data_IF_074546380479
#
_entry.id   IF_074546380479
#
_cell.length_a   1.000
_cell.length_b   1.000
_cell.length_c   1.000
_cell.angle_alpha   90.00
_cell.angle_beta   90.00
_cell.angle_gamma   90.00
#
_symmetry.space_group_name_H-M   'P 1'
#
loop_
_entity.id
_entity.type
_entity.pdbx_description
1 polymer ?
#
# COMPACT_ATOMS: atom_id res chain seq x y z
N UNK A 1 12.26 -15.58 2.48
CA UNK A 1 10.93 -15.83 3.15
C UNK A 1 11.15 -17.33 4.33
N UNK A 2 11.49 -17.99 4.72
CA UNK A 2 11.85 -19.16 5.54
C UNK A 2 12.23 -18.69 6.89
N UNK A 3 13.12 -17.60 6.91
CA UNK A 3 14.47 -17.08 7.81
C UNK A 3 13.40 -15.92 8.56
N UNK A 4 12.72 -15.21 7.53
CA UNK A 4 11.62 -13.98 7.92
C UNK A 4 10.69 -14.47 8.82
N UNK A 5 9.92 -16.01 8.36
CA UNK A 5 8.60 -16.55 9.22
C UNK A 5 9.57 -17.01 10.65
N UNK A 6 10.48 -17.83 10.53
CA UNK A 6 11.14 -18.09 11.53
C UNK A 6 11.60 -17.26 12.43
N UNK A 7 12.07 -15.89 12.36
CA UNK A 7 12.53 -15.19 12.91
C UNK A 7 11.37 -14.31 13.54
N UNK A 8 10.18 -13.83 13.15
CA UNK A 8 9.09 -13.02 13.51
C UNK A 8 7.82 -14.58 14.19
N UNK A 9 7.97 -15.26 13.80
CA UNK A 9 7.31 -16.58 14.69
C UNK A 9 5.94 -16.87 13.45
N UNK A 10 4.73 -17.50 13.98
CA UNK A 10 3.85 -17.98 13.11
C UNK A 10 2.62 -16.59 13.61
N UNK A 11 2.28 -16.28 14.85
CA UNK A 11 1.64 -15.47 14.88
C UNK A 11 1.69 -13.77 14.18
N UNK A 12 2.75 -13.81 13.89
CA UNK A 12 2.80 -12.61 13.09
C UNK A 12 2.40 -12.52 11.78
N UNK A 13 1.70 -11.63 11.49
CA UNK A 13 0.71 -11.42 9.58
C UNK A 13 2.01 -11.20 9.00
N UNK A 14 2.29 -11.90 7.95
CA UNK A 14 3.01 -11.61 6.44
C UNK A 14 2.65 -11.40 5.65
N UNK A 15 3.01 -10.32 4.83
CA UNK A 15 2.18 -9.86 3.33
C UNK A 15 3.63 -10.01 2.36
N UNK A 16 3.76 -9.82 1.58
CA UNK A 16 4.49 -9.81 0.35
C UNK A 16 4.17 -9.08 -0.96
N UNK A 17 5.02 -8.17 -0.74
CA UNK A 17 4.77 -7.24 -1.94
C UNK A 17 5.81 -7.33 -3.33
N UNK A 18 5.40 -8.10 -4.82
CA UNK A 18 6.22 -8.07 -5.61
C UNK A 18 6.15 -6.79 -6.68
N UNK A 19 5.45 -5.84 -6.54
CA UNK A 19 5.44 -4.64 -7.22
C UNK A 19 5.49 -5.05 -9.17
N UNK A 20 4.61 -6.01 -9.28
CA UNK A 20 4.53 -6.62 -10.75
C UNK A 20 5.83 -6.85 -11.53
N UNK A 21 6.75 -7.24 -10.40
CA UNK A 21 8.17 -7.04 -11.08
C UNK A 21 8.51 -8.80 -11.50
N UNK A 22 7.66 -9.88 -11.26
CA UNK A 22 8.06 -10.86 -11.61
C UNK A 22 7.29 -11.51 -12.83
N UNK A 23 7.92 -12.41 -13.72
CA UNK A 23 6.74 -13.05 -14.73
C UNK A 23 5.86 -14.36 -14.19
N UNK A 24 4.99 -14.75 -14.94
CA UNK A 24 4.02 -15.44 -14.68
C UNK A 24 5.05 -16.84 -14.16
N UNK A 25 6.08 -17.30 -14.99
CA UNK A 25 7.00 -18.07 -14.59
C UNK A 25 7.45 -18.27 -13.52
N UNK A 26 8.40 -17.52 -13.01
CA UNK A 26 9.12 -16.78 -11.83
C UNK A 26 8.04 -16.70 -10.65
N UNK A 27 6.86 -16.10 -10.91
CA UNK A 27 5.82 -16.35 -9.76
C UNK A 27 5.81 -17.38 -9.47
N UNK A 28 5.13 -18.42 -10.14
CA UNK A 28 4.98 -19.61 -9.86
C UNK A 28 6.20 -20.54 -9.16
N UNK A 29 6.79 -20.46 -9.57
CA UNK A 29 8.25 -21.19 -8.71
C UNK A 29 8.52 -20.10 -7.16
N UNK A 30 8.43 -19.30 -7.31
CA UNK A 30 8.37 -18.11 -5.91
C UNK A 30 7.23 -18.86 -5.14
N UNK A 31 6.10 -19.05 -5.67
CA UNK A 31 4.61 -19.45 -4.67
C UNK A 31 5.09 -20.85 -3.98
N UNK A 32 5.95 -21.91 -4.67
CA UNK A 32 6.13 -23.06 -4.27
C UNK A 32 6.78 -22.93 -3.51
N UNK A 33 7.88 -22.35 -3.55
CA UNK A 33 8.89 -22.40 -2.42
C UNK A 33 8.60 -21.34 -1.19
N UNK A 34 7.71 -20.39 -0.97
CA UNK A 34 7.18 -19.60 -0.02
C UNK A 34 5.65 -20.72 0.42
N UNK A 35 5.39 -21.70 -0.06
CA UNK A 35 3.71 -21.97 0.35
C UNK A 35 4.00 -21.94 2.00
N UNK A 36 5.02 -22.86 2.37
CA UNK A 36 4.78 -23.09 3.79
C UNK A 36 5.33 -22.03 4.94
N UNK A 37 5.01 -21.04 4.52
CA UNK A 37 5.68 -19.89 5.19
C UNK A 37 4.74 -19.02 6.20
N UNK A 38 3.37 -19.63 5.69
CA UNK A 38 2.12 -18.75 5.94
C UNK A 38 1.86 -17.42 5.79
N UNK A 39 2.23 -17.07 4.41
CA UNK A 39 2.02 -16.01 4.02
C UNK A 39 0.05 -15.51 3.47
N UNK A 40 0.20 -14.28 4.44
CA UNK A 40 -1.35 -14.06 4.95
C UNK A 40 -1.76 -12.71 3.36
N UNK A 41 -1.17 -12.29 2.70
CA UNK A 41 -1.49 -11.91 1.11
C UNK A 41 -0.62 -11.82 0.49
N UNK A 42 -0.27 -11.68 -0.83
CA UNK A 42 0.20 -11.47 -1.96
C UNK A 42 0.09 -10.23 -2.95
N UNK A 43 0.58 -9.58 -2.75
CA UNK A 43 0.35 -8.15 -3.38
C UNK A 43 1.44 -8.13 -4.48
N UNK A 44 0.72 -7.60 -6.05
CA UNK A 44 1.13 -7.44 -7.17
C UNK A 44 2.32 -9.09 -7.43
N UNK A 45 2.18 -9.82 -7.36
CA UNK A 45 2.63 -10.99 -8.18
C UNK A 45 3.25 -11.04 -9.44
N UNK A 46 2.24 -10.18 -9.97
CA UNK A 46 2.43 -10.40 -11.76
C UNK A 46 1.64 -9.00 -11.92
N UNK A 47 1.71 -9.01 -13.47
CA UNK A 47 1.57 -7.65 -14.21
C UNK A 47 -0.20 -7.40 -14.36
N UNK A 48 -0.63 -8.47 -14.84
CA UNK A 48 -2.11 -8.89 -15.39
C UNK A 48 -2.76 -9.60 -14.36
N UNK A 49 -3.97 -8.90 -14.96
CA UNK A 49 -4.93 -9.54 -13.76
C UNK A 49 -5.39 -11.53 -14.45
N UNK A 50 -4.80 -11.39 -15.63
CA UNK A 50 -5.15 -12.87 -16.18
C UNK A 50 -3.65 -13.96 -16.25
N UNK A 51 -2.90 -12.87 -15.38
CA UNK A 51 -1.54 -13.65 -15.52
C UNK A 51 -1.91 -14.28 -13.99
N UNK A 52 -2.79 -13.19 -12.75
CA UNK A 52 -3.10 -13.49 -11.73
C UNK A 52 -4.31 -14.27 -11.50
N UNK A 53 -5.04 -14.18 -12.61
CA UNK A 53 -5.47 -15.78 -12.86
C UNK A 53 -5.05 -16.85 -13.06
N UNK A 54 -4.44 -16.73 -13.76
CA UNK A 54 -3.90 -18.66 -14.04
C UNK A 54 -2.75 -18.58 -13.20
N UNK A 55 -1.92 -17.57 -12.01
CA UNK A 55 -1.33 -17.88 -10.53
C UNK A 55 -2.16 -18.76 -9.92
N UNK A 56 -3.42 -18.48 -9.70
CA UNK A 56 -4.26 -18.55 -9.01
C UNK A 56 -4.34 -20.03 -8.88
N UNK A 57 -4.44 -20.61 -9.63
CA UNK A 57 -4.85 -22.29 -10.33
C UNK A 57 -3.36 -22.64 -9.97
N UNK A 58 -2.23 -22.58 -9.56
CA UNK A 58 -1.10 -23.05 -8.48
C UNK A 58 -1.08 -22.72 -7.38
N UNK A 59 -1.70 -21.50 -6.68
CA UNK A 59 -1.87 -21.42 -5.23
C UNK A 59 -2.46 -20.55 -4.87
N UNK A 60 -3.01 -21.48 -2.76
CA UNK A 60 -4.20 -20.74 -2.31
C UNK A 60 -3.56 -19.71 -2.03
N UNK A 61 -2.90 -18.74 -1.50
CA UNK A 61 -2.12 -17.50 -0.78
C UNK A 61 -3.41 -16.58 -2.05
N UNK A 62 -3.77 -15.88 -0.95
CA UNK A 62 -4.44 -14.58 -1.42
C UNK A 62 -3.63 -12.93 -2.21
N UNK A 63 -4.70 -13.26 -3.13
CA UNK A 63 -3.39 -12.16 -4.08
C UNK A 63 -4.03 -10.65 -3.57
N UNK A 64 -3.07 -9.62 -3.93
CA UNK A 64 -4.17 -8.11 -3.91
C UNK A 64 -3.24 -7.17 -5.17
N UNK A 65 -4.20 -6.27 -5.31
CA UNK A 65 -3.57 -5.05 -6.45
C UNK A 65 -3.72 -3.95 -6.27
N UNK A 66 -2.94 -2.72 -6.58
CA UNK A 66 -3.28 -1.68 -6.78
C UNK A 66 -4.24 -1.60 -8.16
N UNK A 67 -3.86 -1.98 -8.62
CA UNK A 67 -4.88 -1.65 -9.84
C UNK A 67 -6.43 -1.77 -9.83
N UNK A 68 -7.37 -0.19 -9.74
CA UNK A 68 -8.65 -0.51 -9.06
C UNK A 68 -10.08 -1.19 -10.54
N UNK A 69 -9.70 -1.77 -10.85
CA UNK A 69 -10.24 -2.53 -11.93
C UNK A 69 -11.18 -3.57 -11.45
N UNK A 70 -12.43 -2.89 -10.21
CA UNK A 70 -13.52 -3.92 -9.89
C UNK A 70 -14.06 -5.12 -10.88
N UNK A 71 -14.06 -4.41 -11.96
CA UNK A 71 -15.16 -5.62 -13.18
C UNK A 71 -14.03 -6.16 -13.81
N UNK A 72 -13.23 -6.37 -13.70
CA UNK A 72 -11.98 -7.27 -14.34
C UNK A 72 -11.95 -8.59 -12.96
N UNK A 73 -11.46 -7.66 -11.65
CA UNK A 73 -11.33 -8.54 -10.61
C UNK A 73 -12.35 -9.80 -10.81
N UNK A 74 -13.52 -9.03 -10.45
CA UNK A 74 -14.91 -9.82 -10.52
C UNK A 74 -15.13 -10.99 -11.41
N UNK A 75 -15.08 -10.76 -13.00
CA UNK A 75 -15.44 -11.68 -14.53
C UNK A 75 -13.73 -12.31 -13.82
N UNK A 76 -12.57 -12.46 -13.31
CA UNK A 76 -11.91 -13.27 -12.99
C UNK A 76 -11.61 -14.15 -11.58
N UNK A 77 -12.49 -13.65 -10.83
CA UNK A 77 -12.26 -14.19 -9.51
C UNK A 77 -10.86 -14.05 -8.67
N UNK A 78 -9.93 -12.86 -9.16
CA UNK A 78 -9.02 -12.38 -8.30
C UNK A 78 -8.68 -10.46 -8.82
N UNK A 79 -7.99 -9.64 -7.94
CA UNK A 79 -7.57 -10.10 -6.42
C UNK A 79 -8.57 -10.95 -5.73
N UNK A 80 -7.93 -11.19 -5.05
CA UNK A 80 -8.49 -11.11 -3.26
C UNK A 80 -9.00 -10.06 -2.80
N UNK A 81 -8.26 -8.76 -2.58
CA UNK A 81 -8.09 -8.06 -2.23
C UNK A 81 -7.77 -6.70 -2.87
N UNK A 82 -8.40 -5.83 -2.85
CA UNK A 82 -7.53 -3.94 -3.54
C UNK A 82 -7.07 -3.52 -2.32
N UNK A 83 -5.76 -2.89 -2.82
CA UNK A 83 -4.77 -2.38 -1.65
C UNK A 83 -4.49 -0.63 -2.38
N UNK A 84 -5.31 0.10 -2.41
CA UNK A 84 -5.47 1.64 -2.58
C UNK A 84 -5.30 2.51 -2.04
N UNK A 85 -4.71 3.40 -2.66
CA UNK A 85 -4.24 4.88 -2.55
C UNK A 85 -5.50 5.83 -2.67
N UNK A 86 -5.96 6.34 -1.41
CA UNK A 86 -7.30 6.92 -1.93
C UNK A 86 -7.48 8.22 -2.57
N UNK A 87 -5.85 8.64 -2.71
CA UNK A 87 -6.15 9.84 -3.77
C UNK A 87 -6.19 9.21 -5.61
N UNK A 88 -5.74 8.11 -5.77
CA UNK A 88 -5.97 6.65 -7.10
C UNK A 88 -7.33 7.01 -7.40
N UNK A 89 -8.07 6.95 -6.40
CA UNK A 89 -9.74 7.07 -6.84
C UNK A 89 -10.12 8.43 -7.05
N UNK A 90 -9.69 9.26 -6.82
CA UNK A 90 -9.71 10.60 -7.04
C UNK A 90 -10.43 11.11 -5.61
N UNK A 91 -10.11 10.87 -4.34
CA UNK A 91 -10.65 11.45 -2.60
C UNK A 91 -11.57 10.39 -2.24
N UNK A 92 -11.84 11.31 -1.03
CA UNK A 92 -12.78 10.40 0.02
C UNK A 92 -13.87 9.64 -0.56
N UNK A 93 -14.81 10.34 -1.30
CA UNK A 93 -16.51 10.32 -1.83
C UNK A 93 -16.48 9.16 -2.99
N UNK A 94 -15.25 9.08 -4.01
CA UNK A 94 -14.90 7.87 -4.93
C UNK A 94 -14.46 6.95 -4.06
N UNK A 95 -13.38 6.90 -3.18
CA UNK A 95 -13.28 6.01 -2.39
C UNK A 95 -14.16 5.05 -1.72
N UNK A 96 -15.11 5.54 -0.50
CA UNK A 96 -16.15 5.17 0.11
C UNK A 96 -17.08 4.45 -0.92
N UNK A 97 -17.29 4.99 -2.49
CA UNK A 97 -18.32 4.12 -3.26
C UNK A 97 -17.90 3.19 -3.66
N UNK A 98 -15.91 3.33 -3.99
CA UNK A 98 -15.38 1.79 -4.42
C UNK A 98 -15.50 0.95 -3.53
N UNK A 99 -15.02 1.00 -2.21
CA UNK A 99 -15.20 -0.12 -0.70
C UNK A 99 -16.28 -0.43 -0.90
N UNK A 100 -17.96 0.29 -0.97
CA UNK A 100 -18.57 -0.49 -1.06
C UNK A 100 -19.24 -0.92 -1.92
N UNK A 101 -18.80 -1.37 -3.12
CA UNK A 101 -19.13 -1.57 -4.06
C UNK A 101 -17.69 -3.04 -4.16
N UNK A 102 -16.53 -3.15 -3.54
CA UNK A 102 -15.84 -4.00 -3.14
C UNK A 102 -17.10 -5.17 -2.15
N UNK A 103 -17.48 -4.48 -1.44
CA UNK A 103 -18.28 -4.92 -0.01
C UNK A 103 -19.26 -5.87 -0.93
N UNK A 104 -19.85 -5.33 -1.36
CA UNK A 104 -21.44 -5.85 -2.39
C UNK A 104 -20.91 -7.02 -3.69
N UNK A 105 -19.23 -6.91 -3.49
CA UNK A 105 -18.65 -8.07 -4.64
C UNK A 105 -17.87 -9.22 -4.05
N UNK A 106 -17.52 -9.07 -2.56
CA UNK A 106 -16.89 -9.96 -1.56
C UNK A 106 -16.09 -9.67 -2.08
N UNK A 107 -15.05 -8.73 -2.63
CA UNK A 107 -13.85 -8.16 -2.60
C UNK A 107 -13.09 -7.71 -1.55
N UNK A 108 -12.02 -8.21 -0.77
CA UNK A 108 -11.22 -7.56 0.43
C UNK A 108 -10.90 -5.83 -0.17
N UNK A 109 -10.85 -5.57 0.83
CA UNK A 109 -9.75 -3.69 0.82
C UNK A 109 -9.61 -3.64 1.68
N UNK A 110 -7.94 -2.82 1.43
CA UNK A 110 -7.48 -1.99 2.61
C UNK A 110 -6.91 -1.03 1.59
N UNK A 111 -6.36 0.50 2.76
CA UNK A 111 -5.87 1.52 2.05
C UNK A 111 -4.19 1.39 2.20
N UNK A 112 -3.30 1.65 1.47
CA UNK A 112 -2.28 2.12 1.81
C UNK A 112 -1.64 3.89 1.87
N UNK A 113 -0.79 4.68 2.14
CA UNK A 113 -0.96 5.81 2.69
C UNK A 113 1.11 6.12 2.37
N UNK A 114 1.23 6.96 1.65
CA UNK A 114 2.51 7.37 1.74
C UNK A 114 2.26 9.21 1.86
N UNK A 115 1.41 9.78 1.54
CA UNK A 115 1.17 11.04 1.70
C UNK A 115 1.45 12.06 2.72
N UNK A 116 1.83 13.41 2.96
CA UNK A 116 2.06 14.39 3.68
C UNK A 116 0.45 14.74 4.60
N UNK A 117 0.63 15.10 5.77
CA UNK A 117 -0.25 14.81 6.82
C UNK A 117 -1.43 15.36 6.49
N UNK A 118 -1.82 16.21 5.18
CA UNK A 118 -2.65 16.52 4.73
C UNK A 118 -3.67 15.08 4.80
N UNK A 119 -3.33 14.39 3.27
CA UNK A 119 -3.27 13.13 2.89
C UNK A 119 -3.63 12.33 4.13
N UNK A 120 -2.61 12.39 4.82
CA UNK A 120 -2.83 11.16 5.67
C UNK A 120 -3.69 11.12 6.95
N UNK A 121 -4.05 12.57 7.08
CA UNK A 121 -5.21 13.02 7.89
C UNK A 121 -6.67 12.39 6.94
N UNK A 122 -6.75 12.37 5.59
CA UNK A 122 -7.80 12.46 5.07
C UNK A 122 -7.84 10.68 4.59
N UNK A 123 -6.71 10.01 4.72
CA UNK A 123 -6.73 8.77 4.45
C UNK A 123 -6.80 7.87 5.97
N UNK A 124 -6.56 8.55 7.13
CA UNK A 124 -7.23 8.10 8.64
C UNK A 124 -9.03 7.99 8.77
N UNK A 125 -9.21 9.24 7.84
CA UNK A 125 -10.87 9.03 8.42
C UNK A 125 -11.60 8.08 7.43
N UNK A 126 -10.79 8.05 6.11
CA UNK A 126 -11.73 7.07 5.39
C UNK A 126 -11.50 5.62 5.73
N UNK A 127 -10.41 5.03 6.53
CA UNK A 127 -10.10 3.69 7.34
C UNK A 127 -11.14 3.82 8.21
N UNK A 128 -11.14 4.60 8.88
CA UNK A 128 -12.20 5.05 10.42
C UNK A 128 -13.45 4.54 9.90
N UNK A 129 -14.30 5.32 8.99
CA UNK A 129 -15.23 5.72 8.49
C UNK A 129 -15.75 4.25 8.13
N UNK A 130 -14.86 3.07 7.47
CA UNK A 130 -15.67 1.89 6.80
C UNK A 130 -15.83 0.64 7.45
N UNK A 131 -16.32 -0.19 7.66
CA UNK A 131 -17.02 -1.61 8.24
C UNK A 131 -15.89 -2.89 7.30
N UNK A 132 -15.90 -2.12 6.07
CA UNK A 132 -15.11 -3.16 5.50
C UNK A 132 -13.77 -3.20 5.15
N UNK A 133 -13.03 -2.55 5.62
CA UNK A 133 -11.67 -2.88 6.00
C UNK A 133 -11.33 -3.95 7.61
N UNK A 134 -10.93 -5.32 6.84
CA UNK A 134 -11.11 -6.16 7.98
C UNK A 134 -9.05 -6.49 8.45
N UNK A 135 -8.49 -6.18 7.54
CA UNK A 135 -7.36 -6.07 7.83
C UNK A 135 -6.29 -5.18 8.01
N UNK A 136 -5.42 -4.65 8.60
CA UNK A 136 -4.32 -3.38 8.61
C UNK A 136 -4.24 -2.82 7.53
N UNK A 137 -4.00 -1.77 7.65
CA UNK A 137 -3.76 -0.72 6.36
C UNK A 137 -2.57 -0.23 6.58
N UNK A 138 -1.81 -0.27 5.34
CA UNK A 138 -0.58 -0.09 5.19
C UNK A 138 -0.37 1.32 5.31
N UNK A 139 1.09 2.19 6.07
CA UNK A 139 1.65 3.51 5.94
C UNK A 139 3.27 3.52 5.73
N UNK A 140 3.52 4.38 4.88
CA UNK A 140 4.82 4.82 5.26
C UNK A 140 5.71 5.95 6.29
N UNK A 141 4.34 6.11 7.26
CA UNK A 141 4.38 7.31 8.32
C UNK A 141 5.62 7.36 8.85
N UNK A 142 6.06 5.76 9.19
CA UNK A 142 7.50 5.86 9.94
C UNK A 142 8.46 6.31 9.23
N UNK A 143 8.89 6.52 8.00
CA UNK A 143 9.43 7.35 7.13
C UNK A 143 9.55 8.84 6.97
N UNK A 144 8.84 9.19 7.01
CA UNK A 144 8.35 10.75 7.13
C UNK A 144 9.09 11.52 8.42
N UNK A 145 10.10 12.47 7.93
CA UNK A 145 10.76 12.80 8.83
C UNK A 145 11.07 14.54 8.92
N UNK A 146 9.80 14.80 7.56
CA UNK A 146 9.31 16.44 7.27
C UNK A 146 7.91 16.28 7.17
N UNK A 147 6.82 17.44 7.59
CA UNK A 147 5.23 17.05 6.78
C UNK A 147 4.95 18.94 6.84
N UNK A 148 4.08 18.94 6.23
CA UNK A 148 3.35 20.48 5.84
C UNK A 148 2.05 20.73 6.95
N UNK A 149 2.26 19.90 8.08
CA UNK A 149 1.12 20.27 8.78
C UNK A 149 2.06 20.65 10.64
N UNK A 150 1.11 21.26 11.21
CA UNK A 150 1.84 21.82 12.58
C UNK A 150 2.03 20.73 13.73
N UNK A 151 1.26 19.97 13.52
CA UNK A 151 1.02 18.96 14.13
C UNK A 151 2.64 18.06 14.07
N UNK A 152 3.21 17.97 13.08
CA UNK A 152 4.17 16.87 12.04
C UNK A 152 4.00 15.74 11.87
N UNK A 153 4.78 14.92 11.25
CA UNK A 153 4.23 13.46 10.51
C UNK A 153 3.56 12.70 11.82
N UNK A 154 2.71 11.83 11.18
CA UNK A 154 2.21 10.87 11.72
C UNK A 154 2.80 10.00 12.41
N UNK A 155 2.98 9.96 13.52
CA UNK A 155 3.57 8.62 14.22
C UNK A 155 3.13 7.77 14.89
N UNK A 156 2.63 6.14 14.69
CA UNK A 156 2.22 5.21 14.92
C UNK A 156 3.00 4.92 16.89
N UNK A 157 1.70 4.73 18.06
CA UNK A 157 1.89 4.00 18.78
C UNK A 157 1.69 2.82 18.80
N UNK A 158 2.20 1.95 18.99
CA UNK A 158 1.60 0.27 19.49
C UNK A 158 1.41 -0.04 18.39
N UNK A 159 1.59 0.29 17.05
CA UNK A 159 0.98 0.31 15.51
C UNK A 159 -0.61 0.61 15.34
N UNK A 160 -0.50 1.56 15.83
CA UNK A 160 -2.03 1.96 16.35
C UNK A 160 -1.81 3.87 15.73
N UNK A 161 -2.74 4.49 15.30
CA UNK A 161 -2.93 5.50 14.45
C UNK A 161 -4.07 6.06 15.38
N UNK A 162 -4.54 7.11 16.07
CA UNK A 162 -5.32 7.91 16.47
C UNK A 162 -6.11 8.96 14.94
N UNK A 163 -7.30 8.44 15.08
CA UNK A 163 -8.05 9.70 14.04
C UNK A 163 -7.62 11.11 14.86
N UNK A 164 -7.70 12.08 14.03
CA UNK A 164 -7.62 13.32 14.07
C UNK A 164 -8.84 13.97 14.84
N UNK A 165 -9.33 14.51 15.41
CA UNK A 165 -10.66 14.93 15.88
C UNK A 165 -11.16 16.24 16.16
N UNK A 166 -10.14 17.18 15.51
CA UNK A 166 -10.15 19.38 15.56
C UNK A 166 -11.28 18.96 14.11
N UNK A 167 -11.74 20.31 14.05
CA UNK A 167 -12.45 20.39 12.91
C UNK A 167 -12.28 19.96 11.76
N UNK A 168 -13.07 19.56 10.60
CA UNK A 168 -12.40 19.94 9.20
C UNK A 168 -11.47 18.46 9.27
N UNK A 169 -10.41 18.15 8.75
CA UNK A 169 -9.74 16.88 8.82
C UNK A 169 -8.73 16.54 10.13
N UNK A 170 -9.23 17.83 10.93
CA UNK A 170 -8.22 17.45 12.26
C UNK A 170 -7.11 17.54 12.45
N UNK A 171 -6.53 18.29 11.17
CA UNK A 171 -5.11 18.61 11.09
C UNK A 171 -5.19 20.30 10.70
N UNK A 172 -3.68 21.10 10.76
CA UNK A 172 -3.62 22.76 10.59
C UNK A 172 -2.36 22.43 9.59
N UNK A 173 -2.29 23.19 8.53
CA UNK A 173 -1.42 23.68 7.39
C UNK A 173 -0.41 24.32 8.07
N UNK A 174 1.01 23.39 7.86
CA UNK A 174 2.04 24.36 8.59
C UNK A 174 2.41 25.28 7.14
N UNK A 175 2.22 26.41 7.36
CA UNK A 175 2.87 27.74 6.03
C UNK A 175 4.27 27.60 5.75
N UNK A 176 4.61 27.59 7.20
CA UNK A 176 6.12 27.46 7.55
C UNK A 176 7.05 25.63 6.49
N UNK A 177 6.01 24.84 7.35
CA UNK A 177 6.36 23.33 6.22
C UNK A 177 5.85 23.47 5.11
N UNK A 178 5.17 24.04 4.69
CA UNK A 178 4.59 24.33 3.53
C UNK A 178 5.91 24.16 2.01
N UNK A 179 5.99 26.08 2.59
CA UNK A 179 7.65 26.64 1.98
C UNK A 179 9.14 26.09 1.98
N UNK A 180 9.07 25.26 3.42
CA UNK A 180 10.39 24.95 3.11
C UNK A 180 10.17 23.66 2.08
N UNK A 181 9.74 22.62 2.57
CA UNK A 181 9.09 21.39 1.21
C UNK A 181 9.22 21.84 -0.08
N UNK A 182 8.32 23.00 -0.21
CA UNK A 182 8.53 23.57 -1.92
C UNK A 182 9.65 24.44 -1.93
N UNK A 183 10.72 24.82 -1.47
CA UNK A 183 12.08 25.28 -1.95
C UNK A 183 12.70 24.18 -1.51
N UNK A 184 12.64 22.93 -1.20
CA UNK A 184 13.42 21.67 -1.31
C UNK A 184 13.19 20.84 -2.79
N UNK A 185 11.79 21.22 -3.02
CA UNK A 185 11.09 20.62 -4.30
C UNK A 185 11.90 21.26 -5.62
N UNK A 186 11.44 22.56 -5.18
CA UNK A 186 12.38 23.92 -6.47
C UNK A 186 13.89 23.39 -6.36
N UNK A 187 14.77 22.81 -5.53
CA UNK A 187 16.40 23.05 -5.56
C UNK A 187 16.66 21.56 -6.06
N UNK A 188 15.64 20.44 -6.02
CA UNK A 188 16.28 18.82 -5.74
C UNK A 188 15.13 18.15 -6.94
N UNK A 189 14.30 18.91 -7.30
CA UNK A 189 12.82 18.28 -7.94
C UNK A 189 11.82 17.20 -7.49
N UNK A 190 11.42 16.77 -8.18
CA UNK A 190 10.60 15.12 -7.83
C UNK A 190 11.44 14.27 -7.58
N UNK A 191 11.22 13.64 -6.76
CA UNK A 191 11.83 12.47 -5.99
C UNK A 191 11.12 11.49 -6.58
N UNK A 192 11.09 10.84 -8.18
CA UNK A 192 11.08 9.52 -8.58
C UNK A 192 11.15 8.52 -8.47
N UNK A 193 12.42 8.58 -8.20
CA UNK A 193 13.29 7.14 -7.71
C UNK A 193 14.03 7.22 -6.56
N UNK A 194 14.42 6.24 -6.20
CA UNK A 194 15.65 5.71 -5.35
C UNK A 194 17.00 6.23 -5.18
N UNK A 195 16.92 7.36 -4.67
CA UNK A 195 18.53 7.27 -4.75
C UNK A 195 19.81 6.92 -3.56
N UNK A 196 20.81 6.38 -3.78
CA UNK A 196 21.51 5.81 -2.74
C UNK A 196 22.21 7.26 -2.41
N UNK A 197 22.54 7.66 -1.35
CA UNK A 197 23.14 8.59 -0.79
C UNK A 197 24.23 8.68 -0.91
N UNK A 198 24.75 7.12 -0.95
CA UNK A 198 26.49 6.28 -1.29
C UNK A 198 27.21 6.52 -2.21
N UNK A 199 25.74 6.45 -3.67
CA UNK A 199 25.97 6.22 -4.78
C UNK A 199 25.21 7.27 -5.52
N UNK A 200 25.29 8.73 -5.34
CA UNK A 200 24.70 9.91 -6.28
C UNK A 200 24.35 9.25 -7.91
N UNK A 201 23.22 9.26 -8.65
CA UNK A 201 23.85 9.12 -9.94
C UNK A 201 23.77 7.83 -10.68
N UNK A 202 23.71 6.95 -9.45
CA UNK A 202 23.48 5.37 -9.91
C UNK A 202 22.27 4.42 -9.64
N UNK A 203 21.93 4.07 -10.33
CA UNK A 203 20.58 3.77 -10.41
C UNK A 203 20.87 2.21 -10.46
N UNK A 204 20.57 1.36 -9.37
CA UNK A 204 20.66 0.12 -9.13
C UNK A 204 19.31 -0.46 -9.70
N UNK A 205 18.96 -1.07 -11.19
CA UNK A 205 17.92 -2.04 -11.60
C UNK A 205 18.17 -3.68 -10.76
N UNK A 206 17.41 -4.04 -9.96
CA UNK A 206 17.81 -5.26 -9.12
C UNK A 206 16.76 -6.05 -10.64
N UNK A 207 18.03 -6.93 -11.22
CA UNK A 207 17.84 -8.16 -12.43
C UNK A 207 16.70 -9.00 -11.57
N UNK A 208 15.83 -8.69 -13.30
CA UNK A 208 14.89 -9.22 -13.02
C UNK A 208 14.63 -10.41 -13.87
N UNK A 209 16.02 -11.18 -13.95
CA UNK A 209 15.95 -12.20 -14.90
C UNK A 209 16.13 -13.56 -13.59
#
# INVERSE_FOLDING_TARGET
>A
MKAIRKAIGDDAMLRLDANMAWSLSTAKCILREIEDCNIRNYEDPVATFEEMAKLREHSSIPFSTHNPDLKRAVQLGVPDTFVINFTVLGGIARTLKFIAACEAMGVGFWCYSGETGIGSAAYLHVVAATHWIHEPSQSLFRWQIDDVIEEGPFKPKKNLLPVPEAPGLGVTLSRKGLKRCHERFLKEGPYNHYHDPKAPGKFRRMPLD
#
